data_IF_838846192793
#
_entry.id   IF_838846192793
#
_cell.length_a   1.000
_cell.length_b   1.000
_cell.length_c   1.000
_cell.angle_alpha   90.00
_cell.angle_beta   90.00
_cell.angle_gamma   90.00
#
_symmetry.space_group_name_H-M   'P 1'
#
loop_
_entity.id
_entity.type
_entity.pdbx_description
1 polymer ?
#
# COMPACT_ATOMS: atom_id res chain seq x y z
N UNK A 1 19.87 -4.43 3.33
CA UNK A 1 19.37 -5.70 2.62
C UNK A 1 19.15 -4.38 1.39
N UNK A 2 19.62 -4.92 -0.19
CA UNK A 2 19.28 -3.82 -0.98
C UNK A 2 18.09 -3.74 -1.45
N UNK A 3 17.85 -2.45 -1.68
CA UNK A 3 16.00 -2.98 -2.50
C UNK A 3 15.85 -3.87 -3.20
N UNK A 4 16.74 -3.94 -4.19
CA UNK A 4 17.11 -4.47 -5.53
C UNK A 4 16.36 -5.74 -6.00
N UNK A 5 16.15 -6.21 -5.03
CA UNK A 5 15.78 -7.89 -4.89
C UNK A 5 14.46 -8.20 -3.93
N UNK A 6 13.87 -7.17 -3.22
CA UNK A 6 13.17 -7.44 -1.55
C UNK A 6 11.69 -7.98 -2.76
N UNK A 7 10.77 -9.39 -3.10
CA UNK A 7 9.28 -9.77 -3.36
C UNK A 7 8.08 -8.25 -2.80
N UNK A 8 8.90 -8.20 -1.14
CA UNK A 8 8.10 -7.36 -0.83
C UNK A 8 8.02 -5.98 -0.67
N UNK A 9 9.14 -5.23 -1.32
CA UNK A 9 9.58 -3.77 -1.58
C UNK A 9 8.74 -3.61 -3.07
N UNK A 10 9.26 -4.70 -3.84
CA UNK A 10 8.24 -4.90 -5.53
C UNK A 10 6.62 -4.47 -5.56
N UNK A 11 6.15 -5.35 -4.06
CA UNK A 11 4.76 -5.39 -3.74
C UNK A 11 4.19 -3.96 -3.54
N UNK A 12 4.71 -3.78 -2.69
CA UNK A 12 4.66 -2.16 -2.27
C UNK A 12 4.38 -0.83 -3.07
N UNK A 13 5.90 -0.94 -4.09
CA UNK A 13 5.91 -0.04 -4.82
C UNK A 13 4.84 -0.13 -5.96
N UNK A 14 4.23 -1.64 -6.89
CA UNK A 14 3.57 -1.94 -7.43
C UNK A 14 2.19 -1.29 -7.37
N UNK A 15 1.56 -1.23 -5.51
CA UNK A 15 0.53 -0.83 -5.20
C UNK A 15 0.53 0.19 -4.65
N UNK A 16 1.49 1.30 -4.75
CA UNK A 16 1.81 2.54 -4.38
C UNK A 16 1.33 3.33 -6.12
N UNK A 17 1.93 2.56 -6.93
CA UNK A 17 2.05 3.06 -8.42
C UNK A 17 0.09 2.74 -8.56
N UNK A 18 -0.58 1.96 -8.38
CA UNK A 18 -1.57 1.53 -8.94
C UNK A 18 -2.45 2.81 -8.14
N UNK A 19 -2.54 2.85 -6.69
CA UNK A 19 -3.01 3.89 -5.71
C UNK A 19 -2.89 5.12 -6.60
N UNK A 20 -1.69 5.52 -6.86
CA UNK A 20 -1.53 6.81 -7.67
C UNK A 20 -2.49 7.33 -8.83
N UNK A 21 -2.42 6.06 -9.78
CA UNK A 21 -3.11 6.25 -10.65
C UNK A 21 -4.62 5.84 -10.91
N UNK A 22 -5.41 5.39 -9.59
CA UNK A 22 -6.90 5.12 -9.37
C UNK A 22 -6.93 6.59 -8.27
N UNK A 23 -6.01 7.28 -7.86
CA UNK A 23 -6.80 8.36 -6.77
C UNK A 23 -6.55 9.31 -7.07
N UNK A 24 -4.98 9.76 -7.98
CA UNK A 24 -4.95 10.88 -8.23
C UNK A 24 -4.92 11.29 -9.57
N UNK A 25 -5.91 10.33 -10.55
CA UNK A 25 -6.15 10.66 -11.91
C UNK A 25 -4.97 10.81 -12.64
N UNK A 26 -3.94 10.47 -12.61
CA UNK A 26 -2.68 11.07 -13.09
C UNK A 26 -2.54 10.01 -14.50
N UNK A 27 -2.35 11.30 -15.97
CA UNK A 27 -2.21 10.86 -16.88
C UNK A 27 -0.93 10.28 -17.06
N UNK A 28 -0.65 9.34 -17.73
CA UNK A 28 0.93 8.90 -18.27
C UNK A 28 0.88 8.78 -19.65
N UNK A 29 2.57 9.87 -19.85
CA UNK A 29 2.59 10.26 -21.14
C UNK A 29 2.86 8.32 -22.04
N UNK A 30 2.38 8.32 -23.38
CA UNK A 30 2.20 7.23 -23.83
C UNK A 30 3.47 6.86 -24.22
N UNK A 31 4.41 7.28 -24.32
CA UNK A 31 6.24 6.40 -24.44
C UNK A 31 6.84 6.29 -23.66
N UNK A 32 6.12 6.19 -22.11
CA UNK A 32 6.37 5.69 -21.23
C UNK A 32 5.88 4.16 -20.61
N UNK A 33 4.70 4.25 -21.33
CA UNK A 33 4.29 2.81 -21.65
C UNK A 33 4.87 1.68 -21.86
N UNK A 34 5.01 0.19 -21.75
CA UNK A 34 6.06 -0.61 -21.87
C UNK A 34 5.36 -1.04 -23.45
N UNK A 35 4.07 -0.69 -23.46
CA UNK A 35 3.17 -1.63 -24.45
C UNK A 35 2.61 -0.77 -25.17
N UNK A 36 2.50 -0.75 -26.53
CA UNK A 36 1.58 0.40 -26.79
C UNK A 36 -0.24 -0.35 -26.98
N UNK A 37 -0.34 -0.47 -26.67
CA UNK A 37 -1.91 -1.55 -26.42
C UNK A 37 -2.21 -0.54 -25.02
N UNK A 38 -2.11 -0.37 -24.33
CA UNK A 38 -1.89 0.35 -22.96
C UNK A 38 -2.24 1.88 -23.09
N UNK A 39 -1.53 2.87 -24.24
CA UNK A 39 -1.88 3.83 -24.23
C UNK A 39 -3.68 4.20 -24.88
N UNK A 40 -4.04 2.89 -24.95
CA UNK A 40 -5.50 3.48 -25.15
C UNK A 40 -6.96 3.11 -23.92
N UNK A 41 -5.97 2.70 -22.41
CA UNK A 41 -6.85 2.19 -21.59
C UNK A 41 -6.29 3.50 -20.85
N UNK A 42 -8.08 3.62 -20.09
CA UNK A 42 -7.61 4.63 -18.84
C UNK A 42 -7.00 4.51 -17.69
N UNK A 43 -6.18 6.01 -17.14
CA UNK A 43 -5.38 5.14 -16.28
C UNK A 43 -6.23 4.85 -14.81
N UNK A 44 -7.52 4.23 -14.55
CA UNK A 44 -7.83 4.04 -14.10
C UNK A 44 -7.78 1.97 -13.94
N UNK A 45 -8.05 1.78 -15.50
CA UNK A 45 -7.56 1.08 -16.03
C UNK A 45 -6.20 0.23 -15.74
N UNK A 46 -5.37 0.69 -16.06
CA UNK A 46 -3.79 0.59 -15.68
C UNK A 46 -3.62 0.69 -13.92
N UNK A 47 -4.14 1.35 -13.28
CA UNK A 47 -4.15 1.03 -11.76
C UNK A 47 -4.92 -0.34 -11.32
N UNK A 48 -6.02 -0.57 -12.30
CA UNK A 48 -6.47 -1.75 -11.89
C UNK A 48 -5.80 -2.83 -12.50
N UNK A 49 -5.16 -2.98 -13.43
CA UNK A 49 -4.17 -4.31 -13.81
C UNK A 49 -2.84 -3.85 -12.62
N UNK A 50 -2.20 -2.98 -11.96
CA UNK A 50 -1.37 -2.68 -11.41
C UNK A 50 -1.41 -3.73 -9.80
N UNK A 51 -2.81 -3.12 -9.39
CA UNK A 51 -3.28 -3.82 -8.14
C UNK A 51 -3.76 -5.16 -7.70
N UNK A 52 -4.07 -5.63 -8.93
CA UNK A 52 -3.97 -7.10 -9.28
C UNK A 52 -2.82 -7.38 -9.31
N UNK A 53 -1.84 -7.29 -10.14
CA UNK A 53 -0.29 -8.13 -9.86
C UNK A 53 0.03 -7.69 -8.30
N UNK A 54 -0.15 -6.54 -7.68
CA UNK A 54 0.41 -6.52 -6.58
C UNK A 54 -0.88 -7.24 -5.55
N UNK A 55 -1.57 -7.66 -5.63
CA UNK A 55 -2.04 -8.62 -5.15
C UNK A 55 -1.98 -10.20 -5.36
N UNK A 56 -1.50 -10.19 -6.60
CA UNK A 56 -0.46 -11.47 -6.65
C UNK A 56 0.52 -11.78 -6.28
N UNK A 57 1.26 -10.99 -5.98
CA UNK A 57 2.76 -10.70 -5.25
C UNK A 57 2.37 -10.94 -3.78
N UNK A 58 1.24 -10.49 -3.24
CA UNK A 58 1.17 -10.12 -2.04
C UNK A 58 0.78 -11.46 -1.29
N UNK A 59 0.14 -12.75 -2.23
CA UNK A 59 -0.41 -14.14 -1.95
C UNK A 59 1.21 -14.79 -1.95
N UNK A 60 2.35 -14.31 -2.24
CA UNK A 60 3.65 -15.46 -2.26
C UNK A 60 4.17 -14.55 -0.84
N UNK A 61 3.68 -13.74 0.14
CA UNK A 61 4.30 -12.99 1.39
C UNK A 61 3.31 -13.37 2.39
N UNK A 62 4.00 -14.06 3.90
CA UNK A 62 3.73 -14.10 5.19
C UNK A 62 3.44 -13.10 6.11
N UNK A 63 2.74 -12.06 5.03
CA UNK A 63 2.52 -10.69 5.56
C UNK A 63 2.00 -10.79 6.99
N UNK A 64 0.66 -11.98 7.09
CA UNK A 64 -0.21 -12.12 8.10
C UNK A 64 0.43 -12.75 9.53
N UNK A 65 1.34 -13.36 9.52
CA UNK A 65 2.40 -13.97 10.56
C UNK A 65 3.52 -12.69 10.75
N UNK A 66 4.22 -12.53 9.92
CA UNK A 66 5.08 -11.41 9.59
C UNK A 66 4.95 -10.55 9.70
N UNK A 67 4.29 -9.45 9.93
CA UNK A 67 4.19 -7.93 9.63
C UNK A 67 5.47 -7.03 9.68
N UNK A 68 5.60 -6.03 8.32
CA UNK A 68 6.45 -5.52 8.26
C UNK A 68 6.12 -3.97 8.22
N UNK A 69 6.95 -2.98 8.31
CA UNK A 69 6.66 -1.93 7.64
C UNK A 69 6.07 -1.82 6.00
N UNK A 70 6.06 -2.34 5.38
CA UNK A 70 6.34 -2.44 3.69
C UNK A 70 4.71 -3.01 4.00
N UNK A 71 4.51 -4.16 4.54
CA UNK A 71 3.20 -4.89 4.58
C UNK A 71 2.12 -3.87 4.97
N UNK A 72 2.45 -3.13 5.92
CA UNK A 72 1.48 -1.91 6.56
C UNK A 72 1.01 -1.21 5.24
N UNK A 73 2.38 -0.25 4.65
CA UNK A 73 2.11 0.32 4.04
C UNK A 73 1.52 -0.37 2.24
N UNK A 74 1.75 -1.39 2.06
CA UNK A 74 1.39 -2.19 1.09
C UNK A 74 -0.74 -2.16 1.27
N UNK A 75 -1.19 -2.84 2.49
CA UNK A 75 -2.55 -3.00 3.00
C UNK A 75 -2.58 -1.89 3.09
N UNK A 76 -2.12 -0.28 3.18
CA UNK A 76 -3.32 0.84 3.19
C UNK A 76 -3.37 1.24 1.73
N UNK A 77 -1.95 1.20 1.13
CA UNK A 77 -2.46 1.38 -0.56
C UNK A 77 -3.55 0.56 -0.85
N UNK A 78 -3.53 -0.70 -1.01
CA UNK A 78 -4.65 -1.34 -1.42
C UNK A 78 -6.12 -0.98 -1.10
N UNK A 79 -6.61 -0.76 0.55
CA UNK A 79 -7.54 -0.26 1.11
C UNK A 79 -7.84 0.95 -0.06
N UNK A 80 -7.05 2.09 -0.20
CA UNK A 80 -7.10 3.53 -1.11
C UNK A 80 -7.24 3.11 -2.84
N UNK A 81 -6.68 2.13 -3.25
CA UNK A 81 -7.38 1.15 -4.45
C UNK A 81 -8.32 0.89 -4.32
N UNK A 82 -9.25 -0.20 -3.46
CA UNK A 82 -10.57 -0.56 -3.61
C UNK A 82 -11.38 0.16 -3.35
N UNK A 83 -11.29 1.65 -2.52
CA UNK A 83 -11.99 2.26 -2.46
C UNK A 83 -12.20 3.33 -3.23
N UNK A 84 -11.26 3.87 -4.48
CA UNK A 84 -11.26 4.67 -5.61
C UNK A 84 -11.80 3.73 -7.00
N UNK A 85 -12.30 2.33 -6.48
CA UNK A 85 -12.69 1.41 -7.48
C UNK A 85 -14.62 1.05 -6.96
N UNK A 86 -14.39 1.71 -5.82
CA UNK A 86 -16.17 1.24 -5.30
C UNK A 86 -16.00 0.24 -4.36
N UNK A 87 -15.25 -0.44 -3.96
CA UNK A 87 -15.03 -1.97 -3.61
C UNK A 87 -15.20 -1.83 -2.00
N UNK A 88 -15.87 -1.51 -1.29
CA UNK A 88 -15.85 -0.84 -0.13
C UNK A 88 -15.77 -1.71 1.28
N UNK A 89 -16.32 -3.21 0.84
CA UNK A 89 -15.82 -4.56 1.56
C UNK A 89 -14.74 -4.89 1.14
N UNK A 90 -13.69 -4.96 0.50
CA UNK A 90 -12.68 -5.24 0.42
C UNK A 90 -12.17 -3.68 0.69
N UNK A 91 -11.58 -2.74 0.49
CA UNK A 91 -11.32 -1.89 1.04
C UNK A 91 -11.16 -1.31 2.54
N UNK A 92 -12.37 -1.48 3.27
CA UNK A 92 -12.65 -1.87 4.74
C UNK A 92 -12.21 -3.00 5.22
N UNK A 93 -11.41 -4.03 5.10
CA UNK A 93 -10.67 -5.43 4.78
C UNK A 93 -9.21 -4.87 5.16
N UNK A 94 -9.05 -4.71 3.88
CA UNK A 94 -7.59 -4.07 3.86
C UNK A 94 -7.16 -2.54 5.17
N UNK A 95 -7.71 -1.61 5.40
CA UNK A 95 -7.68 -1.09 6.45
C UNK A 95 -7.60 -1.00 7.92
N UNK A 96 -8.64 -2.13 7.91
CA UNK A 96 -8.38 -2.94 9.23
C UNK A 96 -6.94 -3.87 8.96
N UNK A 97 -6.76 -4.52 7.90
CA UNK A 97 -5.42 -5.34 8.06
C UNK A 97 -4.35 -4.52 8.21
N UNK A 98 -4.28 -3.08 8.04
CA UNK A 98 -3.14 -2.40 8.23
C UNK A 98 -3.08 -1.65 9.36
N UNK A 99 -4.12 -1.70 10.44
CA UNK A 99 -4.03 -0.79 11.20
C UNK A 99 -3.91 -2.18 12.13
N UNK A 100 -3.99 -3.53 12.16
CA UNK A 100 -3.93 -4.65 13.38
C UNK A 100 -2.13 -4.89 13.06
N UNK A 101 -1.48 -5.04 11.61
CA UNK A 101 -0.28 -4.71 11.40
C UNK A 101 0.44 -4.14 12.06
N UNK A 102 -0.27 -2.65 12.05
CA UNK A 102 0.64 -1.73 12.93
C UNK A 102 0.57 -2.01 14.44
N UNK A 103 -0.36 -2.12 14.54
CA UNK A 103 -0.61 -2.44 16.05
C UNK A 103 0.65 -3.47 16.60
N UNK A 104 0.34 -4.94 15.54
CA UNK A 104 1.73 -5.69 15.92
C UNK A 104 2.70 -5.50 16.08
N UNK A 105 2.83 -4.74 14.98
CA UNK A 105 4.41 -3.77 14.94
C UNK A 105 4.76 -2.56 16.35
N UNK A 106 3.99 -2.23 17.26
CA UNK A 106 4.18 -1.63 18.17
C UNK A 106 3.87 -0.15 17.67
N UNK A 107 3.70 0.53 16.66
CA UNK A 107 3.59 1.60 16.13
C UNK A 107 2.66 2.67 16.95
N UNK A 108 2.20 2.13 18.15
CA UNK A 108 1.27 2.58 19.08
C UNK A 108 2.07 2.53 20.70
N UNK A 109 2.39 2.03 20.83
CA UNK A 109 3.96 2.47 21.75
C UNK A 109 4.65 3.61 21.99
N UNK A 110 4.36 4.37 22.79
CA UNK A 110 4.24 5.89 22.84
C UNK A 110 6.46 5.51 23.71
N UNK A 111 6.72 4.12 24.27
CA UNK A 111 7.73 4.06 25.00
C UNK A 111 8.88 3.65 24.11
N UNK A 112 8.60 3.05 23.05
CA UNK A 112 8.97 2.09 22.24
C UNK A 112 9.73 3.50 21.25
N UNK A 113 9.51 4.91 21.50
CA UNK A 113 9.93 5.64 20.75
C UNK A 113 11.17 7.01 21.41
N UNK A 114 10.95 6.74 22.63
CA UNK A 114 12.27 6.98 23.08
C UNK A 114 13.90 6.78 22.34
N UNK A 115 13.89 6.12 21.73
CA UNK A 115 15.61 5.42 21.05
C UNK A 115 15.66 6.09 20.00
N UNK A 116 14.64 6.22 19.05
CA UNK A 116 14.69 7.03 17.62
C UNK A 116 13.40 8.19 17.35
N UNK A 117 13.70 9.47 17.76
CA UNK A 117 13.10 10.06 17.66
C UNK A 117 12.50 10.38 16.37
N UNK A 118 12.84 10.76 15.23
CA UNK A 118 12.86 11.05 14.18
C UNK A 118 12.18 9.66 13.00
N UNK A 119 12.60 8.38 13.33
CA UNK A 119 11.83 7.41 12.63
C UNK A 119 10.37 6.89 12.90
N UNK A 120 10.75 7.35 13.94
CA UNK A 120 9.43 6.99 14.84
C UNK A 120 7.98 8.14 15.09
N UNK A 121 8.37 9.46 14.58
CA UNK A 121 7.49 10.29 13.95
C UNK A 121 6.35 10.19 12.99
N UNK A 122 6.80 9.72 11.71
CA UNK A 122 6.28 9.08 10.93
C UNK A 122 5.44 8.22 10.78
N UNK A 123 5.67 6.84 11.63
CA UNK A 123 5.00 5.82 12.01
C UNK A 123 3.96 5.96 12.55
N UNK A 124 4.01 6.78 13.65
CA UNK A 124 3.19 7.80 14.83
C UNK A 124 2.02 7.89 13.79
N UNK A 125 2.35 9.19 13.36
CA UNK A 125 1.51 9.66 12.55
C UNK A 125 0.44 8.62 11.44
N UNK A 126 1.38 7.86 10.76
CA UNK A 126 0.23 7.06 9.79
C UNK A 126 -0.21 6.00 11.14
N UNK A 127 0.37 5.55 11.98
CA UNK A 127 -0.86 4.47 12.88
C UNK A 127 -1.95 5.79 13.04
N UNK A 128 -1.64 6.25 13.80
CA UNK A 128 -2.74 7.18 14.26
C UNK A 128 -3.91 7.66 13.01
N UNK A 129 -3.29 8.20 11.62
CA UNK A 129 -3.85 8.14 10.47
C UNK A 129 -5.27 7.21 10.15
N UNK A 130 -4.08 5.80 10.15
CA UNK A 130 -4.98 4.54 9.79
C UNK A 130 -6.37 4.24 11.39
N UNK A 131 -6.00 4.61 12.54
CA UNK A 131 -6.73 4.18 13.78
C UNK A 131 -7.95 4.78 13.56
N UNK A 132 -8.00 6.44 12.97
CA UNK A 132 -8.74 7.42 12.93
C UNK A 132 -9.84 6.95 11.86
N UNK A 133 -8.89 6.39 10.69
CA UNK A 133 -9.79 6.04 9.50
C UNK A 133 -10.58 4.71 9.50
N UNK A 134 -10.09 4.03 10.64
CA UNK A 134 -10.90 2.69 10.80
C UNK A 134 -12.30 3.22 11.37
N UNK A 135 -12.14 3.82 12.22
CA UNK A 135 -13.25 4.28 13.29
C UNK A 135 -14.38 5.18 12.09
#
# INVERSE_FOLDING_TARGET
MSIEHSTEAYCMIVALCAYVMIQANMTVPPELLPRSEMAQLSNISIGHVLVEEAIRVRRGLDYLENPSHLSVLTSWFFYGCQFGLGRDNSAWSYLRCATTQAQLLGWHDEEAHKSDPLGNSRRRVLYWLLYVAER
#
